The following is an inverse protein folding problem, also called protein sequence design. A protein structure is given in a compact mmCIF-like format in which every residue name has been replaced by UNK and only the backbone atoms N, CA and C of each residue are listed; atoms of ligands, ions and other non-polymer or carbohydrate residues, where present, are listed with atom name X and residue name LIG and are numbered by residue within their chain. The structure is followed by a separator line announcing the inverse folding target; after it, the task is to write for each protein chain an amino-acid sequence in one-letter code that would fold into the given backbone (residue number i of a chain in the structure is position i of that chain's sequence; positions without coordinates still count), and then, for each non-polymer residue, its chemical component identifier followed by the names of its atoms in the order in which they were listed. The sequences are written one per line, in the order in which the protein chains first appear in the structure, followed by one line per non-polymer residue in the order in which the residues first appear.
data_IF_245294099934
#
_entry.id   IF_245294099934
#
_cell.length_a   1.000
_cell.length_b   1.000
_cell.length_c   1.000
_cell.angle_alpha   90.00
_cell.angle_beta   90.00
_cell.angle_gamma   90.00
#
_symmetry.space_group_name_H-M   'P 1'
#
loop_
_entity.id
_entity.type
_entity.pdbx_description
1 polymer ?
#
# COMPACT_ATOMS: atom_id res chain seq x y z
N UNK A 1 19.65 0.30 -11.93
CA UNK A 1 17.98 -0.48 -11.54
C UNK A 1 17.14 0.18 -10.44
N UNK A 2 16.05 0.90 -10.34
CA UNK A 2 14.78 0.96 -9.31
C UNK A 2 14.13 0.59 -9.79
N UNK A 3 13.30 0.74 -8.10
CA UNK A 3 11.68 -0.12 -8.32
C UNK A 3 11.12 0.11 -9.82
N UNK A 4 10.78 1.42 -10.42
CA UNK A 4 9.89 1.52 -11.42
C UNK A 4 10.72 1.24 -12.84
N UNK A 5 11.77 0.51 -12.84
CA UNK A 5 12.77 -0.39 -14.11
C UNK A 5 11.70 -1.86 -13.95
N UNK A 6 11.36 -2.31 -12.91
CA UNK A 6 10.53 -3.34 -13.03
C UNK A 6 9.43 -3.51 -13.81
N UNK A 7 9.61 -4.93 -14.59
CA UNK A 7 8.00 -5.65 -15.44
C UNK A 7 7.64 -6.92 -14.52
N UNK A 8 6.68 -7.28 -14.71
CA UNK A 8 5.87 -7.94 -14.26
C UNK A 8 7.19 -9.42 -14.39
N UNK A 9 7.10 -9.69 -15.30
CA UNK A 9 8.29 -11.06 -16.18
C UNK A 9 9.46 -11.06 -15.57
N UNK A 10 10.25 -10.01 -15.50
CA UNK A 10 11.41 -9.62 -15.17
C UNK A 10 11.41 -10.25 -12.97
N UNK A 11 10.21 -9.57 -12.61
CA UNK A 11 10.10 -10.11 -11.21
C UNK A 11 9.84 -11.64 -10.75
N UNK A 12 9.65 -11.93 -11.83
CA UNK A 12 8.58 -13.78 -11.12
C UNK A 12 10.22 -14.13 -11.86
N UNK A 13 11.03 -14.19 -12.73
CA UNK A 13 12.37 -14.40 -13.20
C UNK A 13 13.57 -14.18 -12.13
N UNK A 14 13.78 -13.15 -11.62
CA UNK A 14 14.34 -12.70 -10.90
C UNK A 14 14.50 -13.42 -9.08
N UNK A 15 12.93 -13.29 -8.82
CA UNK A 15 12.77 -13.28 -7.30
C UNK A 15 11.86 -14.49 -7.06
N UNK A 16 11.47 -15.19 -8.03
CA UNK A 16 11.01 -16.39 -8.52
C UNK A 16 9.59 -16.14 -7.92
N UNK A 17 9.26 -14.55 -7.85
CA UNK A 17 7.41 -14.78 -7.22
C UNK A 17 6.72 -15.68 -8.46
N UNK A 18 5.68 -16.26 -8.03
CA UNK A 18 4.25 -16.55 -8.85
C UNK A 18 3.38 -15.33 -8.45
N UNK A 19 2.76 -15.07 -9.79
CA UNK A 19 1.42 -14.09 -9.59
C UNK A 19 0.36 -14.82 -9.93
N UNK A 20 -1.25 -14.31 -9.00
CA UNK A 20 -2.05 -14.93 -8.94
C UNK A 20 -3.02 -13.89 -9.35
N UNK A 21 -4.51 -14.01 -10.25
CA UNK A 21 -4.85 -12.88 -10.02
C UNK A 21 -6.08 -13.50 -9.49
N UNK A 22 -6.87 -12.75 -8.84
CA UNK A 22 -7.89 -13.75 -7.90
C UNK A 22 -9.50 -12.30 -7.61
N UNK A 23 -10.46 -13.12 -7.51
CA UNK A 23 -11.64 -12.02 -7.04
C UNK A 23 -11.84 -12.20 -5.67
N UNK A 24 -12.54 -11.60 -4.81
CA UNK A 24 -13.08 -11.63 -3.38
C UNK A 24 -11.97 -11.89 -2.35
N UNK A 25 -10.81 -11.60 -2.77
CA UNK A 25 -9.56 -11.66 -1.52
C UNK A 25 -9.82 -10.60 -0.47
N UNK A 26 -10.19 -9.81 -1.31
CA UNK A 26 -10.78 -8.52 0.81
C UNK A 26 -12.04 -7.72 0.54
N UNK A 27 -12.52 -9.02 0.21
CA UNK A 27 -14.60 -8.23 0.34
C UNK A 27 -14.49 -8.62 1.98
N UNK A 28 -14.32 -9.37 2.44
CA UNK A 28 -14.61 -9.92 3.97
C UNK A 28 -14.74 -9.27 5.01
N UNK A 29 -14.58 -7.83 4.90
CA UNK A 29 -14.13 -7.16 6.23
C UNK A 29 -15.67 -6.35 6.51
N UNK A 30 -15.53 -6.42 7.61
CA UNK A 30 -16.99 -5.65 8.54
C UNK A 30 -16.81 -3.74 8.18
N UNK A 31 -17.46 -3.22 7.48
CA UNK A 31 -17.41 -1.79 7.07
C UNK A 31 -17.42 -1.09 8.60
N UNK A 32 -16.17 -0.36 8.25
CA UNK A 32 -15.89 0.79 9.83
C UNK A 32 -16.86 1.61 9.44
N UNK A 33 -17.22 2.53 10.04
CA UNK A 33 -17.38 3.86 10.23
C UNK A 33 -16.92 4.62 10.07
N UNK A 34 -16.36 5.45 9.33
CA UNK A 34 -15.46 6.70 9.17
C UNK A 34 -16.26 8.02 9.55
N UNK A 35 -15.09 9.25 9.96
CA UNK A 35 -15.24 10.35 10.84
C UNK A 35 -16.05 11.08 9.47
N UNK A 36 -17.56 11.27 9.95
CA UNK A 36 -18.26 12.74 9.29
C UNK A 36 -17.15 13.74 9.24
N UNK A 37 -16.70 14.53 9.38
CA UNK A 37 -15.41 15.27 9.25
C UNK A 37 -14.47 14.75 7.92
N UNK A 38 -14.15 13.80 8.24
CA UNK A 38 -13.22 13.52 7.15
C UNK A 38 -14.28 12.74 5.79
N UNK A 39 -15.25 12.38 5.40
CA UNK A 39 -16.38 12.41 4.90
C UNK A 39 -16.35 13.86 3.88
N UNK A 40 -16.85 15.00 4.79
CA UNK A 40 -16.79 16.43 4.21
C UNK A 40 -15.77 16.54 3.45
N UNK A 41 -14.46 16.20 4.38
CA UNK A 41 -12.62 16.41 3.80
C UNK A 41 -12.89 16.04 2.46
N UNK A 42 -13.30 14.74 1.85
CA UNK A 42 -13.48 14.16 0.69
C UNK A 42 -14.37 14.61 -0.48
N UNK A 43 -15.59 14.56 0.10
CA UNK A 43 -16.33 15.25 -0.65
C UNK A 43 -16.24 17.07 -1.41
N UNK A 44 -15.32 17.77 -0.77
CA UNK A 44 -14.72 19.07 -0.96
C UNK A 44 -13.49 18.64 -1.69
N UNK A 45 -12.38 17.89 -1.74
CA UNK A 45 -11.65 17.79 -2.64
C UNK A 45 -11.31 16.73 -3.36
N UNK A 46 -12.31 15.85 -3.43
CA UNK A 46 -12.20 14.84 -4.81
C UNK A 46 -12.12 15.33 -6.10
N UNK A 47 -13.56 16.95 -6.30
CA UNK A 47 -13.68 16.73 -7.71
C UNK A 47 -12.57 18.03 -7.59
N UNK A 48 -11.98 18.27 -6.57
CA UNK A 48 -10.95 19.42 -7.09
C UNK A 48 -9.59 18.63 -7.49
N UNK A 49 -9.12 17.50 -7.16
CA UNK A 49 -8.16 16.41 -7.59
C UNK A 49 -8.05 16.35 -8.88
N UNK A 50 -9.72 15.38 -9.33
CA UNK A 50 -10.24 15.40 -10.28
C UNK A 50 -9.74 16.59 -10.96
N UNK A 51 -10.53 17.51 -11.26
CA UNK A 51 -10.54 18.72 -12.29
C UNK A 51 -8.81 19.09 -12.42
N UNK A 52 -8.02 18.93 -11.27
CA UNK A 52 -6.12 19.39 -11.55
C UNK A 52 -5.63 17.84 -12.44
N UNK A 53 -6.20 16.55 -12.04
CA UNK A 53 -5.73 15.59 -13.14
C UNK A 53 -4.15 15.25 -12.63
N UNK A 54 -3.51 15.63 -12.09
CA UNK A 54 -2.02 15.38 -11.34
C UNK A 54 -1.71 14.11 -10.73
N UNK A 55 -1.11 13.53 -10.88
CA UNK A 55 -0.63 12.98 -9.54
C UNK A 55 0.15 12.90 -8.18
N UNK A 56 0.37 14.20 -8.63
CA UNK A 56 0.81 15.48 -7.05
C UNK A 56 -1.04 15.57 -6.13
N UNK A 57 -1.85 16.10 -6.88
CA UNK A 57 -3.21 16.71 -6.53
C UNK A 57 -3.76 15.50 -6.16
N UNK A 58 -4.08 13.71 -6.27
CA UNK A 58 -4.49 13.18 -6.41
C UNK A 58 -4.24 12.03 -4.92
N UNK A 59 -2.13 12.46 -4.90
CA UNK A 59 -1.57 12.02 -3.66
C UNK A 59 -1.87 13.17 -2.55
N UNK A 60 -2.05 14.28 -2.82
CA UNK A 60 -1.87 15.19 -1.47
C UNK A 60 -3.52 14.95 -1.22
N UNK A 61 -4.56 15.35 -2.01
CA UNK A 61 -5.99 15.48 -1.81
C UNK A 61 -6.87 14.24 -1.36
N UNK A 62 -6.16 12.72 -1.85
CA UNK A 62 -6.85 12.11 -1.66
C UNK A 62 -6.24 10.94 -1.26
N UNK A 63 -5.33 10.54 -1.99
CA UNK A 63 -4.68 8.89 -1.21
C UNK A 63 -3.86 9.31 0.35
N UNK A 64 -2.93 10.09 0.44
CA UNK A 64 -2.45 10.61 1.46
C UNK A 64 -3.75 10.62 2.56
N UNK A 65 -4.79 11.36 2.54
CA UNK A 65 -5.53 11.93 3.26
C UNK A 65 -6.23 10.72 4.22
N UNK A 66 -6.59 9.58 3.35
CA UNK A 66 -7.07 8.32 3.29
C UNK A 66 -6.13 7.47 3.83
N UNK A 67 -4.78 7.68 3.80
CA UNK A 67 -3.63 6.58 4.52
C UNK A 67 -3.42 7.33 6.03
N UNK A 68 -3.65 8.68 6.26
CA UNK A 68 -3.73 9.09 7.64
C UNK A 68 -5.26 8.98 8.40
N UNK A 69 -5.94 8.95 7.41
CA UNK A 69 -7.52 8.45 8.12
C UNK A 69 -7.48 6.84 8.60
N UNK A 70 -6.34 6.30 7.57
CA UNK A 70 -6.62 4.61 8.26
C UNK A 70 -5.54 4.57 9.86
N UNK A 71 -3.90 5.41 9.37
CA UNK A 71 -3.20 5.90 11.04
C UNK A 71 -4.19 5.95 12.10
N UNK A 72 -5.10 7.21 11.92
CA UNK A 72 -6.19 7.90 12.85
C UNK A 72 -6.89 6.33 13.76
N UNK A 73 -7.80 5.00 12.69
CA UNK A 73 -8.30 4.28 13.26
C UNK A 73 -7.63 3.47 13.48
N UNK A 74 -6.26 3.15 13.79
CA UNK A 74 -5.58 2.46 14.55
C UNK A 74 -4.22 3.14 15.18
N UNK A 75 -5.24 3.88 16.18
CA UNK A 75 -4.68 4.67 17.42
C UNK A 75 -3.70 5.91 17.58
N UNK A 76 -2.95 5.56 16.16
CA UNK A 76 -1.79 6.23 15.63
C UNK A 76 -0.80 5.60 16.09
N UNK A 77 -0.85 3.77 15.98
CA UNK A 77 0.15 2.82 16.28
C UNK A 77 0.88 2.81 15.26
N UNK A 78 0.71 3.02 13.87
CA UNK A 78 2.01 2.80 12.62
C UNK A 78 1.77 4.07 12.37
N UNK A 79 3.37 4.04 11.39
CA UNK A 79 4.16 4.73 10.90
C UNK A 79 3.13 5.32 9.50
N UNK A 80 3.27 6.31 8.95
CA UNK A 80 2.74 6.32 7.02
C UNK A 80 3.73 7.60 6.96
N UNK A 81 4.86 7.07 6.03
CA UNK A 81 5.50 7.97 4.89
C UNK A 81 5.19 7.86 4.00
N UNK A 82 5.08 9.39 3.26
CA UNK A 82 4.75 9.72 2.14
C UNK A 82 5.96 10.58 1.35
N UNK A 83 6.11 10.01 0.13
CA UNK A 83 7.64 10.14 -1.24
C UNK A 83 9.24 9.59 -0.27
N UNK A 84 9.40 9.13 0.13
CA UNK A 84 10.63 8.49 1.35
C UNK A 84 11.29 7.50 0.03
N UNK A 85 12.48 7.48 0.40
CA UNK A 85 13.82 6.34 -0.26
C UNK A 85 13.61 5.35 0.16
N UNK A 86 13.26 4.25 -0.06
CA UNK A 86 13.54 3.07 0.46
C UNK A 86 14.20 1.75 -0.09
N UNK A 87 15.62 2.79 0.25
CA UNK A 87 16.83 0.98 -0.54
C UNK A 87 16.90 0.33 0.35
N UNK A 88 16.58 -0.84 0.13
CA UNK A 88 16.92 -2.13 0.72
C UNK A 88 18.34 -3.22 -0.07
N UNK A 89 17.83 -3.19 -1.18
CA UNK A 89 18.78 -4.03 -1.75
C UNK A 89 19.02 -3.45 -3.11
N UNK A 90 20.14 -2.53 -3.60
CA UNK A 90 20.71 -1.86 -4.58
C UNK A 90 21.35 -2.76 -5.54
N UNK A 91 21.69 -4.23 -5.21
CA UNK A 91 22.46 -4.76 -6.17
C UNK A 91 21.29 -5.34 -6.89
N UNK A 92 20.36 -5.70 -6.01
CA UNK A 92 18.87 -6.34 -6.74
C UNK A 92 18.02 -5.64 -7.57
N UNK A 93 18.69 -4.32 -7.31
CA UNK A 93 17.44 -3.04 -8.09
C UNK A 93 16.54 -2.97 -7.24
N UNK A 94 16.42 -3.27 -5.37
CA UNK A 94 15.46 -2.88 -4.70
C UNK A 94 15.70 -1.53 -4.28
N UNK A 95 15.42 -1.14 -4.78
CA UNK A 95 15.99 0.98 -4.44
C UNK A 95 15.08 1.60 -5.65
N UNK A 96 14.92 2.52 -4.70
CA UNK A 96 14.19 3.94 -5.55
C UNK A 96 13.24 4.50 -4.15
N UNK A 97 12.31 5.25 -4.85
CA UNK A 97 11.06 6.16 -4.01
C UNK A 97 9.61 5.57 -4.11
N UNK A 98 9.69 5.39 -2.85
CA UNK A 98 7.92 4.93 -2.29
C UNK A 98 7.03 6.01 -1.97
N UNK A 99 6.03 5.84 -3.19
CA UNK A 99 5.13 7.06 -2.87
C UNK A 99 4.69 6.75 -1.22
N UNK A 100 4.21 5.89 -0.83
CA UNK A 100 3.92 5.87 0.43
C UNK A 100 4.08 4.18 1.15
N UNK A 101 4.44 4.72 2.07
CA UNK A 101 4.82 3.32 3.03
C UNK A 101 4.34 3.07 4.39
N UNK A 102 3.89 2.37 4.99
CA UNK A 102 2.98 1.59 6.20
C UNK A 102 3.91 0.77 6.91
N UNK A 103 4.20 0.83 8.45
CA UNK A 103 5.17 -0.14 9.31
C UNK A 103 4.05 -0.28 10.56
N UNK A 104 4.69 -1.37 11.28
CA UNK A 104 4.04 -1.25 12.96
C UNK A 104 4.77 -1.01 13.54
N UNK A 105 5.07 0.51 13.99
CA UNK A 105 5.92 1.17 14.71
C UNK A 105 5.34 2.66 14.92
N UNK A 106 5.15 3.09 15.96
CA UNK A 106 4.69 4.33 15.60
C UNK A 106 5.99 5.52 15.40
N UNK A 107 7.08 5.10 15.20
CA UNK A 107 7.90 5.95 15.01
C UNK A 107 8.07 6.52 13.74
N UNK A 108 8.32 7.63 13.12
CA UNK A 108 7.60 8.05 12.13
C UNK A 108 9.08 9.30 11.77
N UNK A 109 10.26 9.09 12.39
CA UNK A 109 11.51 10.02 12.02
C UNK A 109 12.07 9.52 10.94
N UNK A 110 12.23 7.66 10.55
CA UNK A 110 13.05 7.14 9.40
C UNK A 110 11.68 5.74 9.67
N UNK A 111 12.10 5.19 8.24
CA UNK A 111 11.49 3.94 7.89
C UNK A 111 12.11 2.84 9.21
N UNK A 112 11.07 1.97 9.86
CA UNK A 112 11.91 0.76 10.83
C UNK A 112 10.94 -0.03 10.69
N UNK A 113 11.72 -1.64 10.71
CA UNK A 113 10.88 -2.72 10.32
C UNK A 113 9.56 -2.74 11.81
N UNK A 114 8.61 -3.42 11.26
CA UNK A 114 8.22 -4.45 9.90
C UNK A 114 7.48 -2.98 8.97
N UNK A 115 7.59 -3.06 7.78
CA UNK A 115 6.93 -2.14 6.83
C UNK A 115 5.85 -3.33 6.21
N UNK A 116 4.54 -2.72 6.57
CA UNK A 116 4.12 -3.85 6.42
C UNK A 116 2.68 -3.87 4.99
N UNK A 117 2.70 -2.43 4.57
CA UNK A 117 1.74 -2.55 3.08
C UNK A 117 2.40 -1.16 2.78
N UNK A 118 2.71 -1.28 1.29
CA UNK A 118 3.01 0.02 0.28
C UNK A 118 1.91 0.16 -0.73
N UNK A 119 1.56 1.39 -0.81
CA UNK A 119 0.82 1.87 -1.86
C UNK A 119 1.64 3.26 -2.93
N UNK A 120 1.34 2.20 -4.21
CA UNK A 120 2.23 3.27 -5.59
C UNK A 120 0.38 3.68 -6.17
N UNK A 121 0.95 5.31 -6.13
CA UNK A 121 0.57 6.02 -7.35
C UNK A 121 0.46 5.99 -8.72
N UNK A 122 -0.52 6.05 -9.40
CA UNK A 122 -0.78 5.99 -10.64
C UNK A 122 -1.47 7.12 -11.16
N UNK A 123 -1.08 7.87 -11.98
CA UNK A 123 -2.12 8.64 -12.84
C UNK A 123 -3.38 8.12 -13.38
N UNK A 124 -3.31 7.13 -14.55
CA UNK A 124 -4.27 6.82 -14.62
C UNK A 124 -4.16 4.98 -14.86
N UNK A 125 -3.70 4.49 -15.66
CA UNK A 125 -3.40 3.01 -15.79
C UNK A 125 -2.48 2.26 -14.57
N UNK A 126 -3.17 1.82 -13.71
CA UNK A 126 -3.27 1.31 -12.47
C UNK A 126 -1.92 -0.26 -12.80
N UNK A 127 -2.37 -0.57 -14.34
CA UNK A 127 -1.56 -1.97 -13.96
C UNK A 127 -0.02 -1.50 -14.41
N UNK A 128 0.29 -0.66 -15.03
CA UNK A 128 1.51 -0.51 -14.95
C UNK A 128 2.51 -0.15 -13.80
N UNK A 129 1.49 0.02 -12.49
CA UNK A 129 2.06 0.34 -11.05
C UNK A 129 2.20 -0.79 -10.37
N UNK A 130 1.26 -2.30 -10.82
CA UNK A 130 1.78 -3.46 -10.32
C UNK A 130 3.87 -4.52 -10.41
N UNK A 131 4.26 -3.83 -11.08
CA UNK A 131 5.46 -4.25 -11.18
C UNK A 131 6.10 -3.39 -10.10
N UNK A 132 6.21 -2.41 -10.16
CA UNK A 132 6.74 -1.13 -9.30
C UNK A 132 6.21 -1.80 -7.43
N UNK A 133 4.97 -1.68 -7.25
CA UNK A 133 4.23 -1.91 -6.09
C UNK A 133 4.43 -3.21 -5.49
N UNK A 134 4.93 -4.64 -6.55
CA UNK A 134 5.44 -6.28 -5.95
C UNK A 134 6.25 -5.66 -5.96
N UNK A 135 7.55 -5.06 -6.52
CA UNK A 135 9.14 -4.86 -6.06
C UNK A 135 9.33 -4.65 -5.05
N UNK A 136 8.52 -3.24 -4.39
CA UNK A 136 8.53 -2.46 -3.13
C UNK A 136 7.84 -3.73 -2.15
N UNK A 137 6.90 -4.18 -2.24
CA UNK A 137 6.37 -5.19 -1.35
C UNK A 137 7.83 -6.43 -1.20
N UNK A 138 8.32 -6.87 -2.08
CA UNK A 138 9.61 -7.93 -1.81
C UNK A 138 11.09 -7.01 -1.05
N UNK A 139 10.99 -6.17 -1.61
CA UNK A 139 12.00 -5.21 -0.40
C UNK A 139 11.81 -5.09 0.99
N UNK A 140 10.14 -4.56 1.09
CA UNK A 140 9.81 -4.85 2.55
C UNK A 140 9.78 -5.87 3.19
N UNK A 141 9.28 -7.46 2.31
CA UNK A 141 9.71 -8.40 3.08
C UNK A 141 11.39 -8.79 3.75
N UNK A 142 12.25 -8.24 2.41
CA UNK A 142 13.69 -8.52 2.62
C UNK A 142 14.07 -7.63 4.34
N UNK A 143 13.37 -6.29 3.65
CA UNK A 143 13.87 -5.61 5.46
C UNK A 143 13.47 -6.01 6.15
N UNK A 144 12.03 -7.21 6.48
CA UNK A 144 11.35 -7.33 7.28
C UNK A 144 12.48 -8.64 7.97
N UNK A 145 12.49 -9.48 7.01
CA UNK A 145 13.49 -10.84 7.49
C UNK A 145 15.06 -10.34 8.15
N UNK A 146 15.62 -9.07 7.03
CA UNK A 146 17.26 -9.18 8.19
C UNK A 146 16.83 -8.50 9.07
N UNK A 147 16.45 -7.54 9.59
CA UNK A 147 16.15 -7.04 11.14
C UNK A 147 15.33 -8.05 11.88
N UNK A 148 14.79 -9.63 11.75
CA UNK A 148 14.42 -10.29 12.94
C UNK A 148 12.91 -10.34 12.67
N UNK A 149 11.95 -9.56 11.58
CA UNK A 149 10.55 -9.11 12.37
C UNK A 149 9.72 -9.48 11.02
N UNK A 150 10.05 -10.93 11.26
CA UNK A 150 9.40 -11.79 10.30
C UNK A 150 7.49 -11.67 10.04
N UNK A 151 6.79 -11.17 9.16
CA UNK A 151 5.75 -10.86 9.18
C UNK A 151 5.28 -12.06 8.37
N UNK A 152 3.80 -12.66 7.74
CA UNK A 152 3.75 -13.27 7.50
C UNK A 152 3.26 -13.00 5.77
N UNK A 153 2.68 -11.28 5.91
CA UNK A 153 2.17 -10.87 4.56
C UNK A 153 2.95 -9.58 4.37
N UNK A 154 2.75 -9.04 3.25
CA UNK A 154 2.95 -7.99 3.01
C UNK A 154 1.80 -7.43 1.65
N UNK A 155 1.36 -6.43 2.41
CA UNK A 155 0.12 -5.89 1.43
C UNK A 155 0.87 -5.14 0.19
N UNK A 156 0.23 -4.32 -1.04
CA UNK A 156 0.09 -3.81 -1.54
C UNK A 156 -0.91 -2.56 -2.46
N UNK A 157 -0.93 -1.89 -2.54
CA UNK A 157 -2.13 -1.37 -2.92
C UNK A 157 -1.63 -0.34 -4.54
N UNK A 158 -2.08 -0.65 -5.49
CA UNK A 158 -2.24 0.24 -6.81
C UNK A 158 -3.25 1.34 -6.91
N UNK A 159 -3.08 3.06 -6.77
CA UNK A 159 -4.51 3.38 -6.77
C UNK A 159 -4.20 4.60 -7.49
N UNK A 160 -4.99 5.39 -8.62
CA UNK A 160 -5.26 6.37 -8.91
C UNK A 160 -5.76 7.71 -8.12
N UNK A 161 -5.97 7.44 -6.80
CA UNK A 161 -7.29 8.49 -5.78
C UNK A 161 -8.65 7.57 -5.99
N UNK A 162 -8.95 7.54 -7.35
CA UNK A 162 -10.42 7.16 -7.69
C UNK A 162 -10.28 5.87 -7.16
N UNK A 163 -9.79 4.54 -7.81
CA UNK A 163 -9.82 3.36 -7.85
C UNK A 163 -8.80 3.05 -7.22
N UNK A 164 -8.70 1.98 -6.53
CA UNK A 164 -8.12 1.13 -5.63
C UNK A 164 -7.85 -0.52 -5.78
N UNK A 165 -6.40 -0.54 -5.98
CA UNK A 165 -6.61 -2.16 -6.26
C UNK A 165 -5.57 -2.94 -5.23
N UNK A 166 -5.86 -3.92 -4.43
CA UNK A 166 -4.53 -4.42 -3.31
C UNK A 166 -3.98 -5.45 -3.76
N UNK A 167 -2.92 -5.82 -3.12
CA UNK A 167 -2.14 -7.02 -3.44
C UNK A 167 -1.88 -7.50 -2.34
N UNK A 168 -1.53 -9.01 -2.03
CA UNK A 168 -1.20 -9.42 -0.62
C UNK A 168 -0.29 -10.56 -1.48
N UNK A 169 1.27 -10.22 -0.22
CA UNK A 169 2.54 -11.20 -1.15
C UNK A 169 2.35 -12.46 0.26
N UNK A 170 2.70 -13.12 0.30
CA UNK A 170 2.95 -14.03 0.76
C UNK A 170 3.67 -15.34 0.47
N UNK A 171 5.38 -15.55 1.41
CA UNK A 171 6.10 -16.06 0.60
C UNK A 171 6.61 -15.25 -0.68
N UNK A 172 6.70 -16.53 -1.77
CA UNK A 172 6.45 -16.04 -2.93
C UNK A 172 5.74 -16.07 -3.78
N UNK A 173 4.14 -15.92 -3.26
CA UNK A 173 3.23 -16.12 -4.21
C UNK A 173 2.74 -14.34 -3.62
N UNK A 174 2.62 -14.04 -4.89
CA UNK A 174 2.07 -12.55 -5.00
C UNK A 174 0.09 -12.77 -5.56
N UNK A 175 -0.68 -12.51 -4.86
CA UNK A 175 -2.24 -12.38 -4.89
C UNK A 175 -2.17 -11.01 -5.27
N UNK A 176 -3.08 -10.27 -6.39
CA UNK A 176 -3.67 -9.40 -6.99
C UNK A 176 -4.93 -9.61 -7.16
N UNK A 177 -5.99 -8.90 -6.16
CA UNK A 177 -7.46 -8.95 -5.77
C UNK A 177 -8.08 -8.24 -7.18
N UNK A 178 -8.46 -8.59 -8.37
CA UNK A 178 -9.28 -8.24 -9.30
C UNK A 178 -10.14 -7.00 -9.35
N UNK A 179 -10.56 -6.95 -7.73
CA UNK A 179 -11.78 -6.15 -7.51
C UNK A 179 -11.28 -4.89 -7.06
N UNK A 180 -11.84 -4.12 -7.60
CA UNK A 180 -11.23 -2.57 -7.41
C UNK A 180 -12.45 -1.83 -6.12
N UNK A 181 -11.97 -0.69 -5.49
CA UNK A 181 -12.17 -0.42 -4.72
C UNK A 181 -12.43 1.33 -5.01
N UNK A 182 -13.38 1.93 -5.08
CA UNK A 182 -13.40 2.84 -5.33
C UNK A 182 -13.63 4.34 -4.47
N UNK A 183 -12.98 5.66 -4.77
CA UNK A 183 -13.05 6.76 -3.33
C UNK A 183 -14.30 6.99 -3.16
N UNK A 184 -15.53 7.01 -3.79
CA UNK A 184 -16.83 7.30 -3.53
C UNK A 184 -17.29 6.57 -2.31
N UNK A 185 -16.65 5.08 -2.15
CA UNK A 185 -17.23 4.53 -0.81
C UNK A 185 -15.98 4.59 -0.28
N UNK A 186 -15.50 5.55 0.67
CA UNK A 186 -14.03 5.44 1.16
C UNK A 186 -14.43 4.43 2.23
N UNK A 187 -15.64 4.19 3.14
CA UNK A 187 -15.70 3.57 4.05
C UNK A 187 -14.75 1.79 3.70
N UNK A 188 -15.23 1.68 2.74
CA UNK A 188 -14.36 0.07 2.03
C UNK A 188 -12.88 0.16 1.48
N UNK A 189 -12.61 1.12 1.05
CA UNK A 189 -11.01 1.01 0.92
C UNK A 189 -10.46 0.94 2.66
N UNK A 190 -10.25 1.76 3.92
CA UNK A 190 -10.63 2.12 4.96
C UNK A 190 -10.74 0.55 5.38
N UNK A 191 -11.44 0.07 5.32
CA UNK A 191 -11.80 -0.97 6.12
C UNK A 191 -10.93 -1.91 5.39
N UNK A 192 -10.32 -2.09 3.93
CA UNK A 192 -9.50 -3.14 3.86
C UNK A 192 -8.11 -2.64 4.84
N UNK A 193 -7.77 -1.99 4.13
CA UNK A 193 -6.35 -1.47 5.14
C UNK A 193 -5.97 -1.72 6.83
N UNK A 194 -7.19 -1.33 7.36
CA UNK A 194 -7.49 -1.39 8.88
C UNK A 194 -7.02 -2.64 9.05
N UNK A 195 -7.97 -3.62 8.23
CA UNK A 195 -8.06 -5.12 8.46
C UNK A 195 -6.89 -5.88 7.92
N UNK A 196 -6.20 -5.70 7.23
CA UNK A 196 -5.05 -5.99 6.76
C UNK A 196 -3.53 -5.90 7.85
N UNK A 197 -4.09 -4.65 8.05
CA UNK A 197 -2.75 -4.11 9.02
C UNK A 197 -3.00 -4.99 10.36
N UNK A 198 -4.32 -5.00 10.65
CA UNK A 198 -4.86 -5.49 12.26
C UNK A 198 -4.58 -6.95 12.56
N UNK A 199 -4.81 -7.42 11.21
CA UNK A 199 -4.41 -9.03 11.20
C UNK A 199 -2.79 -9.12 11.28
N UNK A 200 -1.94 -8.80 10.62
CA UNK A 200 -0.39 -8.93 10.82
C UNK A 200 -0.18 -8.45 13.04
N UNK A 201 -0.97 -7.19 13.34
CA UNK A 201 -0.27 -6.50 14.11
C UNK A 201 -0.83 -7.51 15.45
N UNK A 202 -1.77 -8.26 15.44
CA UNK A 202 -1.99 -9.35 16.33
C UNK A 202 -1.26 -10.72 16.32
N UNK A 203 -0.51 -10.70 15.23
CA UNK A 203 -0.30 -11.99 15.01
C UNK A 203 1.28 -12.17 15.91
N UNK A 204 1.66 -10.24 15.92
CA UNK A 204 2.74 -10.09 16.77
C UNK A 204 3.08 -10.17 18.31
N UNK A 205 2.09 -10.13 18.97
CA UNK A 205 1.33 -10.63 20.42
C UNK A 205 1.50 -12.14 20.48
N UNK A 206 1.21 -12.83 20.13
CA UNK A 206 1.32 -14.20 20.46
C UNK A 206 3.37 -14.98 20.25
#
# INVERSE_FOLDING_TARGET
MAYSDFTLERITKIFGINIEERTNVFTAFDQLTVDAFFIKYLQNNIPLAQAISTEKAKSEMIIAPVLIEVRRLLDNKISLFSGIDFNVNIEQGLNGFCDFLIGLSSQQLYVTSPVIALVEAKNDNLKQGFAQCIAEMIAAAQLNQSEGNNVENIYGCVTNGNQWVFLQLTGNLVVVDLDEYYINQPEKIISVFVSLIKSESNRKQI
#
